data_IF_212797526002
#
_entry.id   IF_212797526002
#
_cell.length_a   1.000
_cell.length_b   1.000
_cell.length_c   1.000
_cell.angle_alpha   90.00
_cell.angle_beta   90.00
_cell.angle_gamma   90.00
#
_symmetry.space_group_name_H-M   'P 1'
#
loop_
_entity.id
_entity.type
_entity.pdbx_description
1 polymer ?
#
# COMPACT_ATOMS: atom_id res chain seq x y z
N UNK A 1 -9.03 10.72 -20.53
CA UNK A 1 -7.73 10.67 -20.71
C UNK A 1 -7.13 10.53 -19.58
N UNK A 2 -6.27 9.51 -19.78
CA UNK A 2 -5.24 9.15 -18.55
C UNK A 2 -4.16 9.54 -18.45
N UNK A 3 -4.11 10.45 -17.19
CA UNK A 3 -3.04 11.38 -16.82
C UNK A 3 -1.91 10.89 -15.69
N UNK A 4 -0.82 10.60 -16.63
CA UNK A 4 0.42 9.80 -15.74
C UNK A 4 1.00 11.37 -14.59
N UNK A 5 1.44 10.88 -13.52
CA UNK A 5 1.67 12.23 -12.66
C UNK A 5 2.90 11.61 -11.91
N UNK A 6 3.83 11.90 -11.78
CA UNK A 6 5.37 11.36 -11.23
C UNK A 6 5.27 11.75 -9.95
N UNK A 7 5.03 10.92 -9.12
CA UNK A 7 5.55 10.94 -7.38
C UNK A 7 6.98 10.55 -6.84
N UNK A 8 7.24 12.43 -6.93
CA UNK A 8 8.59 12.72 -6.16
C UNK A 8 8.30 12.96 -4.51
N UNK A 9 7.53 12.99 -3.20
CA UNK A 9 7.48 12.98 -2.36
C UNK A 9 7.75 11.56 -1.71
N UNK A 10 7.60 10.74 -2.25
CA UNK A 10 7.60 9.40 -1.82
C UNK A 10 8.87 8.63 -2.05
N UNK A 11 10.33 8.24 -1.57
CA UNK A 11 11.60 8.10 -2.26
C UNK A 11 11.84 6.41 -1.07
N UNK A 12 11.65 5.45 -1.95
CA UNK A 12 12.65 4.29 -1.22
C UNK A 12 13.93 4.30 -0.58
N UNK A 13 14.06 4.09 0.72
CA UNK A 13 15.10 4.11 1.72
C UNK A 13 16.35 2.94 1.63
N UNK A 14 15.28 1.60 0.91
CA UNK A 14 16.05 0.22 0.78
C UNK A 14 16.18 -0.21 -0.09
N UNK A 15 16.86 -1.77 -0.32
CA UNK A 15 16.78 -2.45 -1.80
C UNK A 15 15.18 -3.28 -1.82
N UNK A 16 14.09 -3.13 -0.76
CA UNK A 16 12.98 -3.97 -0.95
C UNK A 16 11.69 -4.29 -0.89
N UNK A 17 11.21 -2.71 -0.60
CA UNK A 17 10.38 -2.07 -0.12
C UNK A 17 9.54 -1.41 -1.10
N UNK A 18 9.79 -1.32 -2.35
CA UNK A 18 9.11 -0.95 -3.65
C UNK A 18 7.62 -0.88 -3.73
N UNK A 19 7.43 -2.02 -2.90
CA UNK A 19 6.09 -2.51 -3.27
C UNK A 19 5.05 -1.42 -2.14
N UNK A 20 5.49 -1.95 -1.20
CA UNK A 20 4.97 -1.50 -0.07
C UNK A 20 4.40 -0.20 -0.20
N UNK A 21 5.67 0.66 -0.74
CA UNK A 21 5.45 2.12 -0.92
C UNK A 21 4.51 2.45 -2.02
N UNK A 22 4.62 1.66 -3.37
CA UNK A 22 3.80 1.54 -4.01
C UNK A 22 1.88 1.73 -3.91
N UNK A 23 1.98 0.33 -2.88
CA UNK A 23 0.43 0.75 -2.22
C UNK A 23 0.14 1.57 -1.20
N UNK A 24 1.03 1.98 -0.15
CA UNK A 24 0.88 2.74 0.74
C UNK A 24 0.84 4.24 -0.18
N UNK A 25 1.42 4.74 -1.32
CA UNK A 25 0.84 5.63 -2.21
C UNK A 25 -0.06 5.67 -2.39
N UNK A 26 -0.69 4.71 -3.13
CA UNK A 26 -2.45 4.43 -4.02
C UNK A 26 -3.19 4.74 -2.19
N UNK A 27 -3.04 3.94 -1.77
CA UNK A 27 -4.19 4.07 -0.51
C UNK A 27 -4.18 5.73 -0.04
N UNK A 28 -3.48 6.63 -0.14
CA UNK A 28 -3.16 8.04 0.42
C UNK A 28 -3.63 8.34 -0.73
N UNK A 29 -3.59 8.79 -1.89
CA UNK A 29 -3.79 9.25 -3.17
C UNK A 29 -5.38 8.85 -3.22
N UNK A 30 -5.92 7.32 -2.91
CA UNK A 30 -7.29 7.54 -2.96
C UNK A 30 -8.19 8.56 -1.76
N UNK A 31 -7.52 8.26 -0.60
CA UNK A 31 -8.03 8.71 0.89
C UNK A 31 -8.09 10.57 0.58
N UNK A 32 -7.41 11.27 -0.21
CA UNK A 32 -6.77 12.62 -0.67
C UNK A 32 -5.63 12.91 0.99
N UNK A 33 -5.02 12.01 0.89
CA UNK A 33 -4.25 12.18 2.71
C UNK A 33 -2.56 12.77 1.72
N UNK A 34 -2.23 13.93 3.02
CA UNK A 34 -0.91 13.78 2.49
C UNK A 34 0.13 12.76 2.69
N UNK A 35 1.46 12.94 2.17
CA UNK A 35 2.33 12.01 2.88
C UNK A 35 3.47 12.52 3.83
N UNK A 36 3.84 12.04 4.79
CA UNK A 36 4.54 12.35 6.20
C UNK A 36 5.77 11.37 5.98
N UNK A 37 7.23 11.71 5.86
CA UNK A 37 8.22 11.40 6.52
C UNK A 37 7.93 10.14 7.15
N UNK A 38 7.50 10.54 8.42
CA UNK A 38 6.86 9.77 9.98
C UNK A 38 6.83 8.18 9.58
N UNK A 39 6.22 8.09 7.86
CA UNK A 39 5.70 6.55 7.27
C UNK A 39 7.07 5.52 7.63
N UNK A 40 8.04 6.50 7.11
CA UNK A 40 9.50 5.31 6.89
C UNK A 40 9.95 4.61 8.02
N UNK A 41 9.05 5.49 9.36
CA UNK A 41 9.47 4.51 10.83
C UNK A 41 8.16 3.28 10.83
N UNK A 42 7.40 3.77 10.02
CA UNK A 42 6.01 2.56 10.10
C UNK A 42 6.02 1.53 9.03
N UNK A 43 7.39 1.77 8.64
CA UNK A 43 7.61 0.12 7.29
C UNK A 43 6.77 -1.27 7.98
N UNK A 44 7.58 -1.75 8.95
CA UNK A 44 7.10 -3.25 9.49
C UNK A 44 5.61 -2.71 9.69
N UNK A 45 5.03 -2.06 9.95
CA UNK A 45 3.36 -1.80 10.44
C UNK A 45 3.03 -1.77 9.24
N UNK A 46 3.21 -1.20 7.97
CA UNK A 46 3.01 -1.16 6.73
C UNK A 46 2.63 -2.46 5.78
N UNK A 47 4.00 -3.43 6.04
CA UNK A 47 3.56 -4.72 5.63
C UNK A 47 3.12 -5.20 6.67
N UNK A 48 2.96 -5.19 8.05
CA UNK A 48 1.69 -6.20 8.53
C UNK A 48 -0.02 -5.94 7.93
N UNK A 49 -0.19 -4.82 7.96
CA UNK A 49 -1.48 -3.92 7.32
C UNK A 49 -1.76 -4.49 6.23
N UNK A 50 -0.27 -4.53 5.19
CA UNK A 50 -0.97 -4.73 3.94
C UNK A 50 -1.06 -6.52 3.65
N UNK A 51 -0.03 -7.49 4.35
CA UNK A 51 -0.52 -9.27 4.75
C UNK A 51 -2.02 -9.22 5.24
N UNK A 52 -2.23 -8.20 6.23
CA UNK A 52 -3.87 -8.56 6.66
C UNK A 52 -4.96 -8.58 6.04
N UNK A 53 -4.99 -7.26 4.88
CA UNK A 53 -5.70 -7.37 4.19
C UNK A 53 -5.78 -7.80 3.23
N UNK A 54 -4.39 -9.01 2.50
CA UNK A 54 -4.64 -9.79 1.44
C UNK A 54 -4.92 -11.15 1.95
N UNK A 55 -4.66 -11.27 3.30
CA UNK A 55 -5.39 -12.57 4.03
C UNK A 55 -6.80 -12.50 4.42
N UNK A 56 -7.42 -11.40 4.41
CA UNK A 56 -8.78 -10.90 4.61
C UNK A 56 -9.46 -11.05 3.04
N UNK A 57 -8.76 -10.73 2.25
CA UNK A 57 -9.35 -10.91 0.70
C UNK A 57 -9.38 -11.87 0.75
N UNK A 58 -8.49 -13.19 0.59
CA UNK A 58 -8.29 -14.45 0.14
C UNK A 58 -9.25 -15.31 0.59
N UNK A 59 -9.12 -14.89 2.41
CA UNK A 59 -10.25 -15.32 2.81
C UNK A 59 -11.52 -15.15 2.23
N UNK A 60 -11.90 -14.54 2.22
CA UNK A 60 -13.39 -13.97 1.51
C UNK A 60 -13.53 -14.77 -0.18
N UNK A 61 -12.60 -14.70 -0.96
CA UNK A 61 -12.59 -15.22 -1.73
C UNK A 61 -12.89 -16.91 -1.86
N UNK A 62 -12.32 -17.98 -1.06
CA UNK A 62 -12.43 -18.96 -0.66
C UNK A 62 -13.87 -19.27 -0.08
N UNK A 63 -14.71 -18.47 0.53
CA UNK A 63 -15.86 -18.36 1.32
C UNK A 63 -17.19 -18.40 -0.14
N UNK A 64 -16.19 -17.56 -1.30
CA UNK A 64 -17.24 -17.08 -2.06
C UNK A 64 -17.15 -17.96 -3.27
N UNK A 65 -16.28 -19.18 -3.54
CA UNK A 65 -16.03 -20.35 -4.20
C UNK A 65 -16.63 -21.98 -3.84
N UNK A 66 -17.51 -21.75 -2.89
CA UNK A 66 -17.72 -22.70 -2.34
C UNK A 66 -19.72 -22.57 -2.38
N UNK A 67 -19.69 -21.98 -3.02
CA UNK A 67 -21.36 -21.37 -3.92
C UNK A 67 -22.10 -21.98 -5.42
#
# INVERSE_FOLDING_TARGET
MVTYEKVEWCTQQDGSSCGVWCVAVLDMLLSNASWDDCLYRLLPYLRMRLLYKALAFVGKEAASSEG
#
